data_IF_790497195597
#
_entry.id   IF_790497195597
#
_cell.length_a   1.000
_cell.length_b   1.000
_cell.length_c   1.000
_cell.angle_alpha   90.00
_cell.angle_beta   90.00
_cell.angle_gamma   90.00
#
_symmetry.space_group_name_H-M   'P 1'
#
loop_
_entity.id
_entity.type
_entity.pdbx_description
1 polymer ?
#
# COMPACT_ATOMS: atom_id res chain seq x y z
N UNK A 1 9.24 42.67 -63.00
CA UNK A 1 7.77 43.42 -63.35
C UNK A 1 6.87 43.65 -62.39
N UNK A 2 5.76 44.56 -62.23
CA UNK A 2 4.43 44.16 -61.28
C UNK A 2 4.14 43.04 -60.84
N UNK A 3 3.50 42.67 -59.90
CA UNK A 3 2.85 43.33 -58.64
C UNK A 3 2.68 42.21 -57.56
N UNK A 4 2.04 41.88 -56.25
CA UNK A 4 1.44 43.21 -55.84
C UNK A 4 1.48 42.97 -54.01
N UNK A 5 0.96 42.73 -53.37
CA UNK A 5 0.91 42.76 -51.22
C UNK A 5 -0.15 42.00 -50.95
N UNK A 6 0.02 41.32 -50.00
CA UNK A 6 -0.61 41.52 -48.27
C UNK A 6 -0.41 40.76 -47.67
N UNK A 7 -0.21 40.90 -46.23
CA UNK A 7 -0.16 40.34 -45.41
C UNK A 7 -1.43 40.16 -44.23
N UNK A 8 -2.07 39.02 -43.80
CA UNK A 8 -2.75 39.20 -42.44
C UNK A 8 -2.25 37.81 -41.58
N UNK A 9 -2.49 38.42 -40.25
CA UNK A 9 -1.94 37.11 -39.29
C UNK A 9 -2.55 36.87 -38.28
N UNK A 10 -2.20 35.95 -37.80
CA UNK A 10 -3.08 35.25 -36.44
C UNK A 10 -1.93 34.11 -36.05
N UNK A 11 -1.81 33.86 -34.16
CA UNK A 11 -1.00 33.15 -33.61
C UNK A 11 -1.67 31.74 -33.26
N UNK A 12 -1.21 30.74 -33.06
CA UNK A 12 -1.12 30.02 -31.77
C UNK A 12 -0.80 28.55 -32.71
N UNK A 13 -0.45 27.06 -31.94
CA UNK A 13 0.51 27.41 -30.90
C UNK A 13 0.75 26.14 -30.79
N UNK A 14 2.17 25.44 -31.00
CA UNK A 14 2.78 24.55 -30.66
C UNK A 14 2.53 22.81 -29.86
N UNK A 15 3.20 22.01 -30.66
CA UNK A 15 3.59 20.24 -29.95
C UNK A 15 1.74 19.65 -30.90
N UNK A 16 2.33 18.57 -31.20
CA UNK A 16 3.67 17.66 -31.52
C UNK A 16 3.52 16.17 -31.00
N UNK A 17 3.27 14.91 -31.68
CA UNK A 17 3.93 13.77 -31.65
C UNK A 17 2.48 13.00 -30.84
N UNK A 18 1.96 12.10 -31.18
CA UNK A 18 1.51 10.51 -30.83
C UNK A 18 1.95 9.64 -30.84
N UNK A 19 1.59 8.74 -30.05
CA UNK A 19 2.14 7.08 -30.24
C UNK A 19 0.53 6.71 -29.53
N UNK A 20 0.58 5.23 -30.13
CA UNK A 20 -0.58 5.06 -30.12
C UNK A 20 -1.08 4.30 -29.02
N UNK A 21 -1.95 4.25 -28.18
CA UNK A 21 -2.74 3.13 -27.50
C UNK A 21 -3.64 2.29 -28.21
N UNK A 22 -4.24 1.03 -28.06
CA UNK A 22 -5.23 0.35 -28.66
C UNK A 22 -6.50 0.76 -28.78
N UNK A 23 -7.29 0.06 -30.09
CA UNK A 23 -8.72 0.68 -30.30
C UNK A 23 -9.57 -0.43 -29.76
N UNK A 24 -9.88 0.34 -28.77
CA UNK A 24 -11.20 -0.27 -28.40
C UNK A 24 -12.47 0.36 -28.93
N UNK A 25 -13.32 -0.40 -29.36
CA UNK A 25 -14.52 0.04 -30.47
C UNK A 25 -15.85 0.51 -29.74
N UNK A 26 -16.44 1.43 -30.03
CA UNK A 26 -17.36 1.50 -29.24
C UNK A 26 -19.01 1.80 -30.51
N UNK A 27 -19.66 0.89 -29.90
CA UNK A 27 -21.31 0.65 -29.84
C UNK A 27 -22.27 1.32 -29.74
N UNK A 28 -22.70 2.71 -29.91
CA UNK A 28 -23.81 3.49 -29.66
C UNK A 28 -25.08 2.60 -29.54
N UNK A 29 -25.55 2.78 -28.78
CA UNK A 29 -26.62 2.70 -27.68
C UNK A 29 -27.79 3.84 -28.22
N UNK A 30 -28.99 3.61 -29.52
CA UNK A 30 -29.48 5.03 -29.73
C UNK A 30 -30.40 6.22 -28.99
N UNK A 31 -30.18 5.92 -27.59
CA UNK A 31 -31.32 6.53 -26.97
C UNK A 31 -30.47 6.64 -25.58
N UNK A 32 -29.86 8.24 -25.28
CA UNK A 32 -30.49 8.69 -24.24
C UNK A 32 -29.56 10.15 -24.47
N UNK A 33 -29.40 11.28 -23.44
CA UNK A 33 -29.45 12.62 -23.20
C UNK A 33 -27.50 12.97 -23.90
N UNK A 34 -27.41 14.12 -24.55
CA UNK A 34 -25.84 14.37 -24.72
C UNK A 34 -24.85 14.83 -23.82
N UNK A 35 -25.28 15.14 -22.66
CA UNK A 35 -24.15 15.45 -21.79
C UNK A 35 -23.78 14.47 -20.93
N UNK A 36 -24.13 12.96 -21.15
CA UNK A 36 -23.88 12.51 -19.78
C UNK A 36 -22.39 11.17 -20.59
N UNK A 37 -21.63 11.67 -19.44
CA UNK A 37 -20.03 10.91 -19.81
C UNK A 37 -19.96 9.76 -18.84
N UNK A 38 -21.28 8.69 -18.19
CA UNK A 38 -20.34 7.95 -17.33
C UNK A 38 -20.14 6.73 -18.20
N UNK A 39 -19.12 6.42 -17.71
CA UNK A 39 -18.88 5.02 -18.19
C UNK A 39 -18.71 4.02 -17.19
N UNK A 40 -19.37 2.63 -17.84
CA UNK A 40 -19.76 2.06 -17.21
C UNK A 40 -18.62 0.05 -17.11
N UNK A 41 -18.68 -0.19 -15.77
CA UNK A 41 -18.38 -1.06 -15.50
C UNK A 41 -19.05 -1.56 -14.25
N UNK A 42 -19.23 -3.33 -14.50
CA UNK A 42 -20.13 -3.52 -13.57
C UNK A 42 -19.23 -4.96 -13.17
N UNK A 43 -18.72 -5.20 -12.03
CA UNK A 43 -18.24 -6.31 -11.13
C UNK A 43 -19.04 -6.44 -9.91
N UNK A 44 -19.38 -7.97 -9.67
CA UNK A 44 -20.46 -8.46 -8.73
C UNK A 44 -19.38 -9.43 -7.97
N UNK A 45 -19.11 -8.36 -6.55
CA UNK A 45 -18.42 -9.27 -5.57
C UNK A 45 -19.43 -8.60 -4.07
N UNK A 46 -19.56 -9.73 -3.73
CA UNK A 46 -21.02 -9.51 -2.36
C UNK A 46 -20.22 -8.92 -1.26
N UNK A 47 -20.35 -7.57 -1.48
CA UNK A 47 -20.21 -6.44 -0.31
C UNK A 47 -21.44 -6.25 0.61
N UNK A 48 -21.06 -5.67 1.92
CA UNK A 48 -22.30 -5.38 2.43
C UNK A 48 -22.09 -3.96 2.15
N UNK A 49 -23.63 -3.52 1.78
CA UNK A 49 -24.07 -2.11 0.99
C UNK A 49 -24.29 -0.64 2.00
N UNK A 50 -23.62 0.08 2.12
CA UNK A 50 -24.07 1.36 2.79
C UNK A 50 -24.17 2.55 1.65
N UNK A 51 -25.62 2.91 2.27
CA UNK A 51 -26.15 4.27 1.04
C UNK A 51 -25.76 5.07 1.96
N UNK A 52 -25.02 6.41 1.74
CA UNK A 52 -24.60 7.26 2.23
C UNK A 52 -25.75 8.67 1.43
N UNK A 53 -27.09 9.20 2.23
CA UNK A 53 -27.72 10.51 1.77
C UNK A 53 -26.92 11.75 1.80
N UNK A 54 -26.94 12.36 0.83
CA UNK A 54 -26.18 13.52 1.27
C UNK A 54 -27.25 15.08 0.64
N UNK A 55 -28.19 15.25 1.98
CA UNK A 55 -28.91 16.25 2.12
C UNK A 55 -28.51 17.94 1.91
N UNK A 56 -27.14 18.44 1.54
CA UNK A 56 -26.69 19.50 1.72
C UNK A 56 -26.43 19.95 3.40
N UNK A 57 -26.46 19.41 4.19
CA UNK A 57 -26.44 19.84 5.70
C UNK A 57 -25.24 18.66 5.96
N UNK A 58 -24.59 18.85 7.66
CA UNK A 58 -23.60 17.83 7.92
C UNK A 58 -24.43 17.10 8.72
N UNK A 59 -24.80 15.57 7.99
CA UNK A 59 -24.61 14.83 9.08
C UNK A 59 -25.26 13.37 7.67
N UNK A 60 -24.14 12.60 8.22
CA UNK A 60 -23.71 11.33 7.61
C UNK A 60 -24.82 10.37 8.28
N UNK A 61 -25.96 10.00 8.55
CA UNK A 61 -26.46 8.61 8.34
C UNK A 61 -25.93 7.35 8.39
N UNK A 62 -26.26 6.45 9.23
CA UNK A 62 -25.75 5.33 8.87
C UNK A 62 -26.91 3.95 9.14
N UNK A 63 -27.28 3.25 8.19
CA UNK A 63 -28.29 2.25 7.78
C UNK A 63 -27.87 0.99 7.45
N UNK A 64 -27.74 0.21 7.18
CA UNK A 64 -27.63 -1.39 6.15
C UNK A 64 -28.76 -1.22 5.10
N UNK A 65 -29.08 -1.40 3.79
CA UNK A 65 -29.92 -1.70 3.20
C UNK A 65 -29.78 -3.24 2.12
N UNK A 66 -31.16 -3.47 2.13
CA UNK A 66 -31.11 -4.43 1.31
C UNK A 66 -30.84 -4.24 -0.01
N UNK A 67 -29.93 -5.44 -0.61
CA UNK A 67 -29.53 -5.06 -2.19
C UNK A 67 -30.48 -4.93 -3.06
N UNK A 68 -31.82 -5.65 -2.88
CA UNK A 68 -32.87 -5.79 -4.25
C UNK A 68 -33.75 -4.17 -4.04
N UNK A 69 -33.14 -3.39 -3.24
CA UNK A 69 -33.84 -1.58 -3.12
C UNK A 69 -33.32 -0.76 -4.30
N UNK A 70 -31.78 -0.67 -5.07
CA UNK A 70 -31.03 0.22 -5.25
C UNK A 70 -31.14 0.45 -7.10
N UNK A 71 -32.18 0.79 -7.44
CA UNK A 71 -32.07 1.00 -8.70
C UNK A 71 -31.39 2.18 -8.98
N UNK A 72 -30.01 2.18 -8.96
CA UNK A 72 -29.16 3.36 -9.25
C UNK A 72 -27.37 3.43 -9.20
N UNK A 73 -26.97 3.81 -9.44
CA UNK A 73 -25.42 3.67 -9.72
C UNK A 73 -25.05 3.91 -8.18
N UNK A 74 -24.70 2.62 -7.04
CA UNK A 74 -24.01 2.60 -6.10
C UNK A 74 -22.61 3.29 -5.97
N UNK A 75 -22.33 4.38 -5.42
CA UNK A 75 -20.83 4.89 -5.02
C UNK A 75 -20.34 3.78 -4.26
N UNK A 76 -19.69 2.69 -4.57
CA UNK A 76 -18.58 1.86 -3.63
C UNK A 76 -17.43 2.56 -3.70
N UNK A 77 -17.54 3.72 -2.25
CA UNK A 77 -16.37 3.96 -1.73
C UNK A 77 -15.27 2.46 -0.96
N UNK A 78 -14.56 2.18 -1.69
CA UNK A 78 -13.20 1.11 -1.53
C UNK A 78 -12.42 1.99 0.12
N UNK A 79 -12.54 1.19 1.02
CA UNK A 79 -12.02 1.78 1.98
C UNK A 79 -10.86 1.30 2.06
N UNK A 80 -9.79 1.58 1.35
CA UNK A 80 -8.41 1.81 1.11
C UNK A 80 -7.86 1.79 2.47
N UNK A 81 -7.27 1.14 3.60
CA UNK A 81 -6.67 0.83 4.76
C UNK A 81 -5.21 0.90 4.36
N UNK A 82 -4.69 2.13 4.97
CA UNK A 82 -3.30 3.21 4.68
C UNK A 82 -2.76 2.57 5.82
N UNK A 83 -1.63 1.65 5.78
CA UNK A 83 -0.40 1.44 7.07
C UNK A 83 0.43 2.41 6.91
N UNK A 84 1.00 3.30 7.68
CA UNK A 84 2.41 4.00 7.78
C UNK A 84 3.10 3.83 8.60
N UNK A 85 4.28 3.11 8.59
CA UNK A 85 4.80 2.88 10.06
C UNK A 85 6.10 2.97 9.25
N UNK A 86 7.15 2.94 10.86
CA UNK A 86 8.01 3.06 11.17
C UNK A 86 9.06 2.13 11.43
N UNK A 87 10.06 1.65 11.45
CA UNK A 87 11.14 0.68 12.18
C UNK A 87 11.89 1.98 13.26
N UNK A 88 12.36 1.47 14.24
CA UNK A 88 13.00 2.01 15.38
C UNK A 88 13.64 1.43 15.71
N UNK A 89 15.16 1.70 16.77
CA UNK A 89 15.80 1.05 17.49
C UNK A 89 15.67 1.47 19.07
N UNK A 90 15.00 0.50 19.89
CA UNK A 90 14.64 0.49 21.31
C UNK A 90 15.09 -0.55 21.83
N UNK A 91 15.68 -0.03 23.32
CA UNK A 91 17.09 -1.03 24.09
C UNK A 91 15.12 -0.90 25.43
N UNK A 92 15.63 -1.89 25.92
CA UNK A 92 15.13 -2.43 27.67
C UNK A 92 14.27 -0.97 28.22
N UNK A 93 15.46 0.03 28.43
CA UNK A 93 15.19 1.39 29.23
C UNK A 93 14.35 2.56 28.41
N UNK A 94 14.29 2.43 26.83
CA UNK A 94 13.48 2.65 26.05
C UNK A 94 11.85 2.20 25.94
N UNK A 95 11.59 1.14 25.78
CA UNK A 95 10.83 0.21 25.73
C UNK A 95 10.22 0.36 27.31
N UNK A 96 10.40 -0.02 28.43
CA UNK A 96 9.83 0.55 29.70
C UNK A 96 8.91 2.19 29.38
N UNK A 97 10.02 3.38 29.20
CA UNK A 97 9.08 4.28 29.66
C UNK A 97 8.15 4.95 27.73
N UNK A 98 8.28 3.78 26.62
CA UNK A 98 7.34 3.85 25.78
C UNK A 98 6.46 3.21 26.38
N UNK A 99 6.06 2.04 26.92
CA UNK A 99 4.69 1.27 27.00
C UNK A 99 4.24 1.47 28.56
N UNK A 100 5.04 2.94 29.26
CA UNK A 100 4.17 3.21 30.51
C UNK A 100 2.47 4.57 29.88
N UNK A 101 2.03 4.00 30.16
CA UNK A 101 0.57 4.37 29.87
C UNK A 101 -0.24 4.02 28.71
N UNK A 102 0.18 2.67 28.42
CA UNK A 102 -0.03 2.10 26.78
C UNK A 102 -0.65 1.12 27.38
N UNK A 103 -1.90 0.51 26.74
CA UNK A 103 -2.97 -0.49 26.58
C UNK A 103 -1.75 -1.69 26.07
N UNK A 104 -1.76 -3.15 26.69
CA UNK A 104 -1.03 -4.50 26.56
C UNK A 104 -2.41 -4.95 25.67
N UNK A 105 -2.01 -5.25 24.30
CA UNK A 105 -2.51 -5.20 23.80
C UNK A 105 -2.61 -7.24 23.14
N UNK A 106 -0.97 -7.92 23.07
CA UNK A 106 -0.89 -9.39 23.73
C UNK A 106 0.53 -9.39 23.46
N UNK A 107 1.12 -10.51 23.17
CA UNK A 107 1.99 -11.58 22.85
C UNK A 107 1.63 -12.37 21.58
N UNK A 108 2.42 -12.52 20.45
CA UNK A 108 2.16 -13.66 19.59
C UNK A 108 3.43 -14.14 19.29
N UNK A 109 3.40 -15.27 18.60
CA UNK A 109 4.50 -15.83 18.08
C UNK A 109 4.08 -15.89 16.71
N UNK A 110 4.84 -15.29 15.43
CA UNK A 110 4.42 -15.38 14.39
C UNK A 110 5.42 -16.15 13.21
N UNK A 111 4.79 -16.67 12.64
CA UNK A 111 5.89 -17.22 11.22
C UNK A 111 5.61 -16.70 9.84
N UNK A 112 6.49 -16.00 9.37
CA UNK A 112 6.80 -15.40 7.82
C UNK A 112 6.92 -15.92 7.61
N UNK A 113 6.90 -16.76 5.77
CA UNK A 113 7.53 -17.28 5.08
C UNK A 113 7.65 -15.96 3.78
N UNK A 114 8.64 -15.90 3.25
CA UNK A 114 8.41 -14.83 2.16
C UNK A 114 9.13 -14.84 0.59
N UNK A 115 8.49 -14.69 -0.12
CA UNK A 115 8.45 -15.04 -1.30
C UNK A 115 8.84 -13.76 -2.48
N UNK A 116 9.78 -14.45 -3.73
CA UNK A 116 10.32 -13.71 -4.91
C UNK A 116 10.50 -14.33 -5.87
N UNK A 117 10.90 -13.47 -6.79
CA UNK A 117 11.11 -14.81 -8.63
C UNK A 117 13.05 -13.96 -7.72
N UNK A 118 14.08 -15.35 -8.40
CA UNK A 118 15.16 -15.19 -8.46
C UNK A 118 15.77 -13.86 -9.08
N UNK A 119 15.34 -13.04 -9.62
CA UNK A 119 15.40 -11.75 -10.10
C UNK A 119 15.38 -10.61 -9.03
N UNK A 120 14.70 -10.95 -7.98
CA UNK A 120 13.75 -10.31 -6.61
C UNK A 120 13.08 -8.95 -7.30
N UNK A 121 12.36 -9.14 -8.15
CA UNK A 121 10.92 -8.94 -9.06
C UNK A 121 9.99 -8.04 -8.10
N UNK A 122 9.82 -8.59 -7.10
CA UNK A 122 8.70 -7.95 -6.17
C UNK A 122 9.32 -7.06 -5.38
N UNK A 123 10.27 -7.37 -4.39
CA UNK A 123 10.87 -6.50 -3.94
C UNK A 123 11.63 -5.64 -3.57
N UNK A 124 12.27 -5.49 -5.48
CA UNK A 124 12.76 -4.45 -6.37
C UNK A 124 11.51 -3.53 -6.53
N UNK A 125 10.43 -3.72 -6.70
CA UNK A 125 9.09 -2.58 -6.58
C UNK A 125 8.41 -2.99 -5.33
N UNK A 126 9.36 -3.25 -4.04
CA UNK A 126 8.59 -2.78 -3.12
C UNK A 126 7.54 -3.50 -2.91
N UNK A 127 7.11 -4.57 -3.28
CA UNK A 127 6.55 -5.29 -3.15
C UNK A 127 6.71 -6.69 -2.24
N UNK A 128 5.86 -6.76 -0.60
CA UNK A 128 6.62 -8.28 -0.18
C UNK A 128 5.50 -8.86 -0.10
N UNK A 129 5.41 -9.67 -0.69
CA UNK A 129 4.69 -11.11 -0.83
C UNK A 129 5.29 -11.95 0.91
N UNK A 130 4.25 -12.25 1.36
CA UNK A 130 4.62 -13.40 2.91
C UNK A 130 3.52 -14.41 2.80
N UNK A 131 3.76 -15.65 3.38
CA UNK A 131 2.73 -16.19 3.90
C UNK A 131 2.86 -16.19 5.40
N UNK A 132 1.78 -15.88 6.06
CA UNK A 132 1.43 -15.76 7.66
C UNK A 132 0.32 -16.38 8.14
N UNK A 133 0.61 -17.72 8.73
CA UNK A 133 -1.18 -17.94 9.18
C UNK A 133 -1.46 -19.29 8.46
N UNK A 134 -0.51 -19.62 7.50
CA UNK A 134 -1.01 -20.36 5.99
C UNK A 134 -1.78 -19.28 5.33
N UNK A 135 -2.31 -18.13 5.72
CA UNK A 135 -2.65 -16.96 4.57
C UNK A 135 -1.20 -16.50 3.21
N UNK A 136 -1.89 -15.86 2.16
CA UNK A 136 -0.88 -15.11 1.83
C UNK A 136 -1.66 -13.56 2.17
N UNK A 137 -0.46 -12.70 2.21
CA UNK A 137 -0.59 -11.05 2.61
C UNK A 137 0.79 -10.76 1.85
N UNK A 138 0.45 -9.21 1.10
CA UNK A 138 0.80 -8.62 0.18
C UNK A 138 1.02 -7.02 0.42
N UNK A 139 1.86 -6.50 1.09
CA UNK A 139 2.36 -5.10 1.16
C UNK A 139 2.24 -4.66 -0.27
N UNK A 140 1.67 -3.47 -0.52
CA UNK A 140 2.03 -2.80 -2.02
C UNK A 140 2.28 -1.24 -1.65
N UNK A 141 3.29 -0.37 -1.95
CA UNK A 141 3.41 0.83 -1.88
C UNK A 141 2.23 2.13 -2.75
N UNK A 142 1.93 2.58 -1.35
CA UNK A 142 0.91 3.26 -2.12
C UNK A 142 1.26 4.22 -3.62
N UNK A 143 0.37 4.23 -4.26
CA UNK A 143 0.80 4.49 -5.90
C UNK A 143 0.83 6.16 -5.55
N UNK A 144 1.52 6.81 -6.47
CA UNK A 144 1.32 8.30 -6.91
C UNK A 144 1.92 9.09 -5.64
N UNK A 145 2.75 8.64 -4.37
CA UNK A 145 2.73 9.80 -3.72
C UNK A 145 4.34 9.48 -3.64
N UNK A 146 5.24 10.66 -3.38
CA UNK A 146 6.62 10.24 -3.68
C UNK A 146 7.55 9.52 -2.56
N UNK A 147 8.55 8.70 -2.76
CA UNK A 147 9.18 7.47 -2.38
C UNK A 147 9.85 8.01 -0.98
N UNK A 148 9.12 7.93 0.28
CA UNK A 148 10.13 7.78 1.65
C UNK A 148 11.51 8.78 2.09
N UNK A 149 10.69 10.23 1.63
CA UNK A 149 10.95 11.36 2.31
C UNK A 149 10.73 11.34 4.13
N UNK A 150 11.54 11.28 4.46
CA UNK A 150 11.39 11.31 6.37
C UNK A 150 11.85 9.58 6.69
N UNK A 151 11.67 8.53 5.56
CA UNK A 151 12.18 7.05 5.96
C UNK A 151 10.84 6.37 6.49
N UNK A 152 10.04 7.01 6.74
CA UNK A 152 8.41 6.16 6.96
C UNK A 152 8.48 5.44 5.96
N UNK A 153 7.36 4.46 6.35
CA UNK A 153 6.86 3.07 4.92
C UNK A 153 5.47 3.59 5.13
N UNK A 154 5.03 3.52 3.75
CA UNK A 154 3.42 3.65 3.46
C UNK A 154 2.93 2.63 2.53
N UNK A 155 2.24 1.04 3.34
CA UNK A 155 1.86 0.69 2.01
C UNK A 155 0.00 0.07 2.11
N UNK A 156 -0.41 -0.35 1.18
CA UNK A 156 -1.77 -0.95 0.95
C UNK A 156 -1.64 -2.29 1.32
N UNK A 157 -1.66 -3.23 2.75
CA UNK A 157 -1.90 -4.53 2.70
C UNK A 157 -3.16 -5.29 1.58
N UNK A 158 -2.87 -6.32 0.77
CA UNK A 158 -3.65 -7.15 0.30
C UNK A 158 -4.20 -8.40 0.80
N UNK A 159 -5.03 -8.98 1.61
CA UNK A 159 -5.06 -10.03 2.13
C UNK A 159 -6.10 -11.07 1.33
N UNK A 160 -6.61 -10.57 0.70
CA UNK A 160 -7.22 -11.91 -0.41
C UNK A 160 -6.38 -12.50 -1.55
N UNK A 161 -6.72 -13.68 -1.88
CA UNK A 161 -6.05 -14.41 -2.41
C UNK A 161 -6.23 -13.89 -4.07
N UNK A 162 -7.95 -13.70 -4.35
CA UNK A 162 -8.14 -12.21 -5.60
C UNK A 162 -7.56 -11.23 -5.82
N UNK A 163 -7.54 -10.04 -4.95
CA UNK A 163 -6.62 -9.25 -4.62
C UNK A 163 -5.07 -9.28 -5.17
N UNK A 164 -4.50 -10.55 -4.68
CA UNK A 164 -3.24 -10.58 -4.51
C UNK A 164 -2.53 -11.46 -6.19
N UNK A 165 -4.23 -12.14 -6.75
CA UNK A 165 -3.63 -12.62 -8.06
C UNK A 165 -4.11 -11.50 -9.11
N UNK A 166 -4.79 -10.61 -8.90
CA UNK A 166 -4.96 -9.13 -9.29
C UNK A 166 -3.98 -8.19 -9.69
N UNK A 167 -3.58 -7.98 -8.59
CA UNK A 167 -2.15 -6.50 -8.37
C UNK A 167 -0.89 -7.26 -9.07
N UNK A 168 -0.78 -8.65 -8.77
CA UNK A 168 0.59 -9.28 -9.13
C UNK A 168 0.41 -10.01 -10.51
N UNK A 169 -0.74 -9.66 -11.14
CA UNK A 169 -1.40 -10.43 -12.44
C UNK A 169 -1.01 -11.62 -12.89
N UNK A 170 -1.53 -12.59 -11.94
CA UNK A 170 -0.94 -13.92 -11.82
C UNK A 170 -2.07 -14.95 -12.65
N UNK A 171 -1.52 -16.12 -13.06
CA UNK A 171 -2.42 -16.94 -13.86
C UNK A 171 -3.59 -17.76 -13.00
N UNK A 172 -4.60 -17.46 -13.51
CA UNK A 172 -5.80 -17.74 -11.89
C UNK A 172 -5.48 -19.41 -11.97
N UNK A 173 -5.71 -20.06 -11.33
CA UNK A 173 -5.51 -21.85 -10.96
C UNK A 173 -5.92 -21.98 -9.95
N UNK A 174 -6.08 -23.37 -9.34
CA UNK A 174 -6.53 -23.88 -8.30
C UNK A 174 -6.66 -23.38 -6.68
N UNK A 175 -5.24 -22.67 -6.99
CA UNK A 175 -5.04 -22.12 -5.82
C UNK A 175 -3.71 -20.85 -5.89
N UNK A 176 -4.05 -19.51 -4.99
CA UNK A 176 -2.74 -19.21 -5.16
C UNK A 176 -1.70 -19.68 -4.96
N UNK A 177 -1.09 -20.31 -4.13
CA UNK A 177 -0.37 -21.18 -4.74
C UNK A 177 0.42 -21.54 -5.66
N UNK A 178 -0.22 -22.07 -6.50
CA UNK A 178 -0.20 -23.03 -7.62
C UNK A 178 0.09 -22.02 -9.13
N UNK A 179 -0.43 -20.72 -8.91
CA UNK A 179 -0.03 -19.19 -9.72
C UNK A 179 0.96 -18.97 -9.61
N UNK A 180 1.46 -18.43 -7.81
CA UNK A 180 3.07 -18.42 -7.80
C UNK A 180 3.81 -18.99 -8.07
N UNK A 181 3.66 -20.42 -8.28
CA UNK A 181 4.63 -21.15 -8.95
C UNK A 181 4.69 -21.68 -10.16
N UNK A 182 3.86 -21.52 -10.65
CA UNK A 182 3.45 -21.08 -12.19
C UNK A 182 4.20 -19.48 -12.78
N UNK A 183 4.73 -18.61 -11.70
CA UNK A 183 5.92 -17.56 -11.77
C UNK A 183 7.01 -17.58 -11.31
N UNK A 184 7.40 -18.75 -11.07
CA UNK A 184 8.65 -19.44 -10.23
C UNK A 184 8.48 -18.07 -8.99
N UNK A 185 7.39 -17.70 -8.57
CA UNK A 185 7.49 -16.88 -7.01
C UNK A 185 7.84 -17.85 -5.90
N UNK A 186 8.94 -17.94 -5.31
CA UNK A 186 9.48 -18.72 -4.17
C UNK A 186 9.87 -18.64 -2.89
N UNK A 187 9.63 -19.22 -1.98
CA UNK A 187 9.93 -18.89 -0.49
C UNK A 187 11.37 -18.59 -0.23
N UNK A 188 12.21 -17.14 -0.41
CA UNK A 188 13.76 -17.07 -0.20
C UNK A 188 13.91 -16.67 1.41
N UNK A 189 13.02 -16.54 1.85
CA UNK A 189 13.12 -16.48 3.82
C UNK A 189 12.25 -16.99 4.14
N UNK A 190 12.58 -17.64 5.94
CA UNK A 190 11.48 -17.73 6.74
C UNK A 190 11.97 -17.06 8.15
N UNK A 191 11.29 -16.26 8.83
CA UNK A 191 11.39 -15.70 10.12
C UNK A 191 10.65 -16.08 11.13
N UNK A 192 10.71 -16.40 11.87
CA UNK A 192 9.74 -16.63 13.47
C UNK A 192 10.07 -15.36 14.17
N UNK A 193 8.54 -14.16 14.10
CA UNK A 193 8.95 -13.46 15.29
C UNK A 193 7.99 -13.65 16.38
N UNK A 194 8.78 -13.17 17.70
CA UNK A 194 7.82 -13.05 19.05
C UNK A 194 7.42 -11.57 19.10
N UNK A 195 6.32 -11.53 19.13
CA UNK A 195 5.90 -10.08 18.70
C UNK A 195 4.86 -9.37 20.06
N UNK A 196 5.34 -8.38 20.74
CA UNK A 196 4.18 -7.39 21.79
C UNK A 196 3.91 -6.66 21.57
N UNK A 197 2.44 -6.57 21.63
CA UNK A 197 1.68 -5.64 21.04
C UNK A 197 0.75 -4.44 21.95
N UNK A 198 1.09 -3.54 22.22
CA UNK A 198 0.80 -2.13 23.00
C UNK A 198 0.06 -1.31 21.70
N UNK A 199 -0.70 -0.54 22.51
CA UNK A 199 -1.81 0.79 21.89
C UNK A 199 -1.33 1.77 22.92
N UNK A 200 -1.55 3.24 21.88
CA UNK A 200 -0.68 4.61 22.88
C UNK A 200 -1.66 5.54 22.32
N UNK A 201 -2.68 5.59 22.60
CA UNK A 201 -3.59 6.83 21.91
C UNK A 201 -4.11 6.14 20.65
N UNK A 202 -3.71 6.93 19.32
CA UNK A 202 -3.53 5.88 18.42
C UNK A 202 -3.00 5.51 17.35
N UNK A 203 -1.62 5.12 18.37
CA UNK A 203 -0.27 4.19 17.74
C UNK A 203 -0.65 3.37 18.16
N UNK A 204 -0.22 2.05 17.01
CA UNK A 204 0.03 0.74 17.49
C UNK A 204 1.69 0.65 17.37
N UNK A 205 1.45 0.11 18.82
CA UNK A 205 3.37 -0.16 19.23
C UNK A 205 4.05 -1.32 19.12
N UNK A 206 4.47 -2.09 18.24
CA UNK A 206 4.83 -3.56 18.03
C UNK A 206 6.47 -3.68 18.63
N UNK A 207 6.87 -4.39 19.37
CA UNK A 207 8.07 -4.95 19.86
C UNK A 207 8.33 -6.17 19.12
N UNK A 208 9.17 -6.68 18.37
CA UNK A 208 9.55 -7.52 17.85
C UNK A 208 11.22 -8.12 18.14
N UNK A 209 10.81 -9.49 18.85
CA UNK A 209 12.09 -10.10 18.36
C UNK A 209 11.93 -11.53 17.41
N UNK A 210 13.32 -11.58 16.78
CA UNK A 210 13.04 -12.84 16.19
C UNK A 210 14.16 -13.90 16.00
N UNK A 211 13.77 -14.94 15.61
CA UNK A 211 14.31 -16.56 15.45
C UNK A 211 15.99 -16.30 14.52
N UNK A 212 16.33 -15.41 14.51
CA UNK A 212 18.20 -14.93 14.01
C UNK A 212 18.80 -13.77 14.58
N UNK A 213 18.35 -13.62 16.28
CA UNK A 213 18.67 -12.60 17.11
C UNK A 213 19.32 -11.16 16.34
N UNK A 214 17.82 -10.86 16.21
CA UNK A 214 17.60 -9.02 15.96
C UNK A 214 16.27 -9.05 16.49
N UNK A 215 16.32 -7.92 17.00
CA UNK A 215 15.18 -6.91 17.27
C UNK A 215 14.92 -5.56 16.94
N UNK A 216 13.20 -5.43 17.00
CA UNK A 216 13.24 -4.10 16.08
C UNK A 216 11.98 -3.92 16.66
N UNK A 217 11.89 -2.01 17.16
CA UNK A 217 10.44 -1.18 17.67
C UNK A 217 9.56 -0.91 16.74
N UNK A 218 8.22 -1.36 15.91
CA UNK A 218 7.68 -0.65 14.85
C UNK A 218 6.61 0.13 15.66
N UNK A 219 6.35 1.40 15.38
CA UNK A 219 5.45 2.23 15.18
C UNK A 219 4.40 2.39 13.86
N UNK A 220 3.17 2.22 14.06
CA UNK A 220 2.39 2.05 13.19
C UNK A 220 1.00 2.81 13.47
N UNK A 221 0.70 3.74 12.24
CA UNK A 221 -0.59 4.12 12.15
C UNK A 221 -1.43 4.10 11.23
N UNK A 222 -2.44 3.90 11.35
CA UNK A 222 -3.94 3.39 9.89
C UNK A 222 -4.47 4.52 9.86
N UNK A 223 -4.60 5.18 8.44
CA UNK A 223 -5.28 5.96 7.69
C UNK A 223 -6.09 5.13 6.77
N UNK A 224 -7.46 6.56 6.35
CA UNK A 224 -8.28 5.80 5.17
C UNK A 224 -8.06 6.53 4.40
N UNK A 225 -7.85 7.40 4.32
CA UNK A 225 -7.40 8.94 2.90
C UNK A 225 -6.01 9.11 2.74
N UNK A 226 -5.35 9.29 1.32
CA UNK A 226 -4.22 9.07 1.30
C UNK A 226 -3.37 11.03 1.75
N UNK A 227 -4.43 11.39 1.31
CA UNK A 227 -4.70 13.01 2.19
C UNK A 227 -4.65 13.12 4.03
N UNK A 228 -4.25 12.01 4.79
CA UNK A 228 -4.29 12.10 5.69
C UNK A 228 -2.44 11.46 5.81
N UNK A 229 -1.86 10.72 4.86
CA UNK A 229 -0.89 10.43 4.92
C UNK A 229 0.43 11.07 5.97
N UNK A 230 0.83 12.84 5.59
CA UNK A 230 1.35 13.51 5.70
C UNK A 230 1.15 13.63 7.42
N UNK A 231 -0.04 13.76 7.89
CA UNK A 231 -0.33 14.32 9.57
C UNK A 231 0.33 12.88 9.94
N UNK A 232 0.17 11.91 9.60
CA UNK A 232 0.23 10.43 10.66
C UNK A 232 1.76 10.61 10.15
N UNK A 233 2.67 10.91 9.16
CA UNK A 233 3.94 11.02 9.40
C UNK A 233 4.28 12.04 10.27
N UNK A 234 3.99 12.99 10.44
CA UNK A 234 4.35 14.22 11.77
C UNK A 234 4.25 13.46 12.76
N UNK A 235 2.95 12.78 12.76
CA UNK A 235 2.80 12.26 14.52
C UNK A 235 3.51 11.46 14.91
N UNK A 236 4.06 10.40 14.16
CA UNK A 236 5.25 9.22 13.99
C UNK A 236 6.28 9.77 14.47
N UNK A 237 7.35 11.34 14.01
CA UNK A 237 8.22 11.70 14.15
C UNK A 237 8.36 12.61 15.71
N UNK A 238 7.14 13.17 15.43
CA UNK A 238 6.52 13.78 17.16
C UNK A 238 6.43 12.68 17.85
N UNK A 239 6.00 11.55 17.97
CA UNK A 239 6.28 10.42 19.03
C UNK A 239 7.37 10.00 19.38
N UNK A 240 8.52 9.90 18.12
CA UNK A 240 9.47 9.08 18.32
C UNK A 240 10.45 10.23 19.24
N UNK A 241 10.40 11.32 18.83
CA UNK A 241 11.13 12.52 19.46
C UNK A 241 10.94 13.27 21.08
N UNK A 242 9.23 12.84 20.87
CA UNK A 242 9.00 12.52 22.41
C UNK A 242 9.68 11.43 23.73
N UNK A 243 9.94 10.63 22.85
CA UNK A 243 10.96 9.53 24.03
C UNK A 243 12.35 9.47 23.67
N UNK A 244 12.41 11.22 22.51
CA UNK A 244 14.18 11.03 22.39
C UNK A 244 15.06 9.92 21.67
N UNK A 245 14.08 9.38 20.90
CA UNK A 245 14.74 8.05 19.90
C UNK A 245 14.96 9.05 18.65
N UNK A 246 16.11 8.23 18.07
CA UNK A 246 16.99 8.87 17.12
C UNK A 246 15.65 8.24 15.42
N UNK A 247 15.93 9.50 14.94
CA UNK A 247 14.79 9.72 13.85
C UNK A 247 15.71 9.09 12.28
N UNK A 248 16.42 8.71 12.86
CA UNK A 248 17.22 7.15 11.60
C UNK A 248 16.47 6.57 11.66
N UNK A 249 16.41 5.74 10.23
CA UNK A 249 15.19 4.64 10.04
C UNK A 249 16.15 3.56 10.59
N UNK A 250 15.37 2.52 10.89
CA UNK A 250 16.06 1.01 11.23
C UNK A 250 15.71 0.38 10.37
N UNK A 251 16.11 -0.81 10.35
CA UNK A 251 15.93 -1.91 9.15
C UNK A 251 14.67 -2.88 9.73
N UNK A 252 13.25 -2.50 8.60
CA UNK A 252 12.75 -3.58 8.97
C UNK A 252 13.06 -5.06 8.68
N UNK A 253 12.30 -6.30 9.34
CA UNK A 253 12.73 -8.00 9.83
C UNK A 253 12.94 -8.04 8.12
N UNK A 254 12.54 -8.52 7.27
CA UNK A 254 12.59 -8.87 6.31
C UNK A 254 14.21 -8.25 5.33
N UNK A 255 14.31 -6.65 5.61
CA UNK A 255 15.38 -6.06 5.04
C UNK A 255 16.99 -6.34 5.87
N UNK A 256 16.47 -6.51 7.31
CA UNK A 256 17.58 -7.26 7.96
C UNK A 256 18.22 -8.13 7.89
N UNK A 257 17.11 -9.52 7.22
CA UNK A 257 17.48 -10.78 7.12
C UNK A 257 17.68 -10.99 6.09
N UNK A 258 17.81 -9.99 4.75
CA UNK A 258 17.94 -10.10 3.22
C UNK A 258 19.66 -9.29 3.83
N UNK A 259 19.52 -8.11 4.46
CA UNK A 259 21.43 -8.41 4.61
C UNK A 259 22.25 -9.08 5.20
N UNK A 260 21.74 -9.75 6.51
CA UNK A 260 22.27 -10.74 6.74
C UNK A 260 22.79 -11.53 6.29
N UNK A 261 21.81 -12.20 5.36
CA UNK A 261 21.55 -13.65 4.28
C UNK A 261 21.77 -13.62 3.00
N UNK A 262 21.46 -12.59 2.36
CA UNK A 262 21.81 -12.14 0.81
C UNK A 262 21.94 -11.12 0.10
N UNK A 263 23.42 -10.91 0.39
CA UNK A 263 24.17 -9.75 -0.35
C UNK A 263 23.90 -9.34 -1.62
N UNK A 264 23.55 -10.14 -2.44
CA UNK A 264 23.09 -9.97 -3.93
C UNK A 264 21.31 -9.15 -4.05
N UNK A 265 20.80 -9.99 -2.95
CA UNK A 265 19.65 -9.53 -2.79
C UNK A 265 19.48 -8.21 -2.22
N UNK A 266 20.25 -7.79 -1.43
CA UNK A 266 20.18 -6.43 -0.41
C UNK A 266 20.51 -5.60 -1.78
N UNK A 267 22.00 -5.54 -2.32
CA UNK A 267 22.23 -5.12 -3.04
C UNK A 267 21.54 -4.42 -4.80
N UNK A 268 20.34 -5.28 -4.66
CA UNK A 268 19.75 -5.03 -5.97
C UNK A 268 18.69 -4.35 -5.35
N UNK A 269 18.29 -4.24 -4.04
CA UNK A 269 17.01 -3.33 -3.58
C UNK A 269 18.01 -1.80 -3.63
N UNK A 270 19.07 -1.71 -2.79
CA UNK A 270 19.81 -0.30 -3.05
C UNK A 270 19.76 -0.04 -4.21
N UNK A 271 20.07 0.03 -5.42
CA UNK A 271 19.98 -0.01 -7.15
C UNK A 271 18.99 0.49 -7.28
N UNK A 272 17.62 0.46 -6.80
CA UNK A 272 16.62 0.52 -7.12
C UNK A 272 15.73 1.68 -6.27
N UNK A 273 16.72 1.86 -4.81
CA UNK A 273 16.19 2.92 -4.05
C UNK A 273 15.25 2.49 -3.20
N UNK A 274 14.97 1.37 -3.25
CA UNK A 274 14.06 0.74 -2.28
C UNK A 274 14.68 0.80 -0.62
N UNK A 275 15.85 0.09 -0.75
CA UNK A 275 16.64 0.71 0.41
C UNK A 275 17.45 1.85 0.11
N UNK A 276 17.55 2.63 1.02
CA UNK A 276 18.42 3.39 1.54
C UNK A 276 19.55 3.44 2.74
N UNK A 277 20.54 3.51 1.87
CA UNK A 277 21.32 4.00 3.41
C UNK A 277 21.10 5.21 4.15
N UNK A 278 21.71 5.36 6.03
CA UNK A 278 21.42 6.71 6.15
C UNK A 278 22.52 7.12 6.67
#
# INVERSE_FOLDING_TARGET
>A
MKKTRKRLSAKLSSRSFAIGAGKGRCIKNPKNSPDDRTIFLVYSIAYKVWACSFNGKTSVSKTEVPSSTLGGPVCVCLIIMIEIEKNFEAGEEMKKRIIDGAEFLGRKTITDVYYDVADFRLTRNDYWLRQRDGRFELKVPVRGVKTRDGGIDRYTELESDDEIIQELKLPTSASIAESLNKQEILPFARIVTDRETYRKGEFHLDFDEMDFGFVTFEVELMVTDESEIPAAEIKIEEFAKSYGISSTKARGKVIEYIFRRNPKHFRALERVGVIREG
#
